data_IF_410474478515
#
_entry.id   IF_410474478515
#
_cell.length_a   1.000
_cell.length_b   1.000
_cell.length_c   1.000
_cell.angle_alpha   90.00
_cell.angle_beta   90.00
_cell.angle_gamma   90.00
#
_symmetry.space_group_name_H-M   'P 1'
#
loop_
_entity.id
_entity.type
_entity.pdbx_description
1 polymer ?
#
# COMPACT_ATOMS: atom_id res chain seq x y z
N UNK A 1 20.10 -13.85 -19.00
CA UNK A 1 20.51 -12.63 -18.07
C UNK A 1 20.69 -11.71 -18.98
N UNK A 2 20.28 -10.59 -18.88
CA UNK A 2 20.54 -9.20 -19.96
C UNK A 2 20.62 -7.99 -18.62
N UNK A 3 21.91 -7.53 -18.63
CA UNK A 3 22.39 -6.37 -17.46
C UNK A 3 21.49 -5.46 -18.26
N UNK A 4 20.94 -4.36 -17.99
CA UNK A 4 20.32 -3.34 -18.34
C UNK A 4 21.75 -2.40 -17.61
N UNK A 5 22.12 -1.67 -18.39
CA UNK A 5 22.74 -0.61 -17.86
C UNK A 5 22.37 0.96 -17.92
N UNK A 6 21.92 1.19 -16.58
CA UNK A 6 21.22 2.42 -16.57
C UNK A 6 22.27 3.57 -16.39
N UNK A 7 22.14 4.95 -17.54
CA UNK A 7 22.77 6.03 -17.05
C UNK A 7 22.06 6.57 -15.95
N UNK A 8 22.74 6.82 -14.75
CA UNK A 8 23.19 7.61 -13.46
C UNK A 8 22.88 9.54 -14.18
N UNK A 9 21.64 9.60 -14.28
CA UNK A 9 20.92 11.04 -14.59
C UNK A 9 21.54 11.94 -13.10
N UNK A 10 22.77 12.01 -13.05
CA UNK A 10 23.05 13.18 -11.64
C UNK A 10 22.29 14.55 -12.01
N UNK A 11 21.08 15.12 -11.69
CA UNK A 11 20.59 15.96 -12.00
C UNK A 11 21.46 16.96 -10.14
N UNK A 12 22.41 17.59 -10.49
CA UNK A 12 22.96 18.82 -10.04
C UNK A 12 21.80 20.15 -10.23
N UNK A 13 20.99 19.98 -9.05
CA UNK A 13 20.50 21.10 -8.98
C UNK A 13 21.29 22.01 -8.41
N UNK A 14 21.39 23.50 -9.60
CA UNK A 14 22.40 24.28 -9.67
C UNK A 14 21.12 25.30 -8.32
N UNK A 15 21.30 24.84 -7.18
CA UNK A 15 20.95 25.91 -5.59
C UNK A 15 21.69 27.21 -6.27
N UNK A 16 21.59 27.96 -6.71
CA UNK A 16 21.99 29.09 -6.81
C UNK A 16 21.52 30.07 -5.60
N UNK A 17 22.13 30.45 -4.61
CA UNK A 17 22.14 31.05 -3.44
C UNK A 17 21.83 32.52 -4.16
N UNK A 18 20.41 33.03 -3.60
CA UNK A 18 19.81 33.89 -3.99
C UNK A 18 20.42 34.89 -3.16
N UNK A 19 21.15 35.85 -4.12
CA UNK A 19 21.67 37.37 -3.52
C UNK A 19 21.81 37.97 -2.48
N UNK A 20 23.23 37.11 -1.56
CA UNK A 20 23.16 38.05 -0.46
C UNK A 20 23.93 39.38 -0.58
N UNK A 21 23.38 40.05 -0.90
CA UNK A 21 23.48 41.83 -1.00
C UNK A 21 25.19 42.16 -0.02
N UNK A 22 25.89 42.06 0.05
CA UNK A 22 27.13 42.34 0.81
C UNK A 22 26.83 43.94 1.17
N UNK A 23 26.70 44.17 2.66
CA UNK A 23 26.84 45.62 3.09
C UNK A 23 27.74 45.68 3.64
N UNK A 24 28.53 47.01 3.65
CA UNK A 24 29.61 47.24 3.93
C UNK A 24 29.57 48.30 5.47
N UNK A 25 30.01 47.83 6.49
CA UNK A 25 30.42 48.65 7.27
C UNK A 25 31.11 49.89 7.51
N UNK A 26 31.22 51.30 7.17
CA UNK A 26 31.83 51.99 7.02
C UNK A 26 32.14 52.88 8.04
N UNK A 27 33.43 53.72 8.58
CA UNK A 27 33.28 54.98 9.37
C UNK A 27 33.23 56.19 8.56
N UNK A 28 32.31 57.13 8.51
CA UNK A 28 32.81 58.56 8.31
C UNK A 28 33.71 59.42 8.46
N UNK A 29 33.80 60.62 7.83
CA UNK A 29 34.86 61.19 8.25
C UNK A 29 34.43 61.64 9.84
N UNK A 30 34.43 61.52 10.45
CA UNK A 30 33.67 62.21 11.80
C UNK A 30 33.37 61.08 12.50
N UNK A 31 33.76 59.94 12.41
CA UNK A 31 33.72 58.82 13.20
C UNK A 31 33.00 57.98 13.36
N UNK A 32 31.47 58.19 13.12
CA UNK A 32 30.37 57.55 12.88
C UNK A 32 30.45 56.18 11.71
N UNK A 33 29.54 54.97 12.44
CA UNK A 33 29.13 54.24 11.46
C UNK A 33 28.24 54.28 10.54
N UNK A 34 28.39 54.05 9.60
CA UNK A 34 27.28 54.21 8.17
C UNK A 34 27.57 52.93 7.60
N UNK A 35 25.93 52.02 7.04
CA UNK A 35 26.51 51.27 6.23
C UNK A 35 26.07 51.61 4.80
N UNK A 36 26.94 50.67 3.89
CA UNK A 36 27.25 51.37 2.39
C UNK A 36 27.15 49.93 1.73
N UNK A 37 26.06 49.69 0.33
CA UNK A 37 25.97 48.69 -0.21
C UNK A 37 27.22 48.88 -1.40
N UNK A 38 28.48 49.51 -1.20
CA UNK A 38 29.30 49.74 -1.63
C UNK A 38 31.24 50.02 -0.78
N UNK A 39 32.06 49.37 -1.68
CA UNK A 39 33.59 49.30 -0.70
C UNK A 39 33.55 50.31 0.00
N UNK A 40 33.94 50.55 1.30
CA UNK A 40 34.41 52.23 1.96
C UNK A 40 35.75 51.79 2.41
N UNK A 41 37.25 51.46 1.51
CA UNK A 41 38.60 51.73 1.99
C UNK A 41 38.85 50.83 2.92
N UNK A 42 40.09 50.99 3.30
CA UNK A 42 40.56 49.92 3.97
C UNK A 42 40.53 50.29 5.32
N UNK A 43 39.66 49.02 6.22
CA UNK A 43 38.81 48.88 7.18
C UNK A 43 37.07 48.65 7.42
N UNK A 44 36.88 48.41 5.62
CA UNK A 44 35.35 48.14 5.70
C UNK A 44 34.92 46.47 6.18
N UNK A 45 34.28 46.29 7.45
CA UNK A 45 33.43 45.02 7.29
C UNK A 45 32.91 44.37 6.39
N UNK A 46 32.91 43.31 6.01
CA UNK A 46 31.98 42.92 5.07
C UNK A 46 31.04 42.30 6.19
N UNK A 47 29.50 42.64 6.71
CA UNK A 47 28.43 42.48 7.31
C UNK A 47 27.53 41.29 6.14
N UNK A 48 26.97 39.97 5.90
CA UNK A 48 26.74 39.44 5.03
C UNK A 48 25.43 39.26 5.48
N UNK A 49 24.15 39.80 4.88
CA UNK A 49 23.13 40.55 5.35
C UNK A 49 22.40 39.44 4.86
N UNK A 50 21.65 38.47 5.89
CA UNK A 50 20.66 37.55 5.40
C UNK A 50 19.29 37.88 5.90
N UNK A 51 18.73 38.58 4.64
CA UNK A 51 17.24 39.16 4.69
C UNK A 51 16.54 38.21 5.26
N UNK A 52 16.40 38.52 6.48
CA UNK A 52 14.90 37.89 7.40
C UNK A 52 13.98 37.44 6.50
N UNK A 53 13.05 35.73 6.76
CA UNK A 53 12.74 35.55 6.09
C UNK A 53 10.93 36.24 5.89
N UNK A 54 10.25 37.06 5.22
CA UNK A 54 9.05 37.58 5.54
C UNK A 54 7.97 36.24 5.69
N UNK A 55 7.08 36.84 6.47
CA UNK A 55 5.91 36.25 6.96
C UNK A 55 5.44 35.40 5.44
N UNK A 56 5.41 36.30 4.55
CA UNK A 56 4.76 35.88 3.56
C UNK A 56 5.37 34.31 2.46
N UNK A 57 6.98 34.82 2.45
CA UNK A 57 8.02 34.18 2.02
C UNK A 57 7.70 32.35 3.38
N UNK A 58 7.89 32.55 4.25
CA UNK A 58 7.35 31.22 4.88
C UNK A 58 6.16 30.71 4.62
N UNK A 59 5.23 31.02 4.40
CA UNK A 59 4.01 30.73 4.14
C UNK A 59 3.56 30.14 3.06
N UNK A 60 4.70 30.48 1.32
CA UNK A 60 5.08 30.52 0.47
C UNK A 60 5.79 28.88 0.49
N UNK A 61 6.46 28.81 1.38
CA UNK A 61 7.14 27.90 1.54
C UNK A 61 6.52 26.65 2.10
N UNK A 62 5.84 26.75 2.87
CA UNK A 62 5.08 25.71 3.63
C UNK A 62 3.83 25.58 2.84
N UNK A 63 3.18 25.85 1.73
CA UNK A 63 2.32 25.44 1.14
C UNK A 63 2.94 24.63 -0.21
N UNK A 64 4.35 25.34 -0.30
CA UNK A 64 4.71 24.00 -1.31
C UNK A 64 5.29 22.71 -1.20
N UNK A 65 5.48 23.29 0.24
CA UNK A 65 6.40 21.71 0.93
C UNK A 65 5.22 20.57 1.26
N UNK A 66 3.90 21.32 1.67
CA UNK A 66 2.51 20.48 1.57
C UNK A 66 1.91 20.15 0.38
N UNK A 67 2.39 20.90 -0.72
CA UNK A 67 1.69 20.43 -2.02
C UNK A 67 2.64 19.03 -2.36
N UNK A 68 3.53 19.48 -2.47
CA UNK A 68 4.91 18.10 -2.75
C UNK A 68 4.41 16.74 -1.10
N UNK A 69 4.37 16.79 -0.57
CA UNK A 69 4.11 15.85 0.63
C UNK A 69 2.44 15.16 -0.08
N UNK A 70 1.19 16.04 -0.38
CA UNK A 70 0.00 15.60 -0.75
C UNK A 70 0.15 14.96 -1.58
N UNK A 71 0.96 15.23 -2.87
CA UNK A 71 1.02 14.61 -4.17
C UNK A 71 1.74 12.93 -4.14
N UNK A 72 3.27 13.16 -3.09
CA UNK A 72 3.40 12.05 -2.90
C UNK A 72 2.29 11.12 -1.93
N UNK A 73 1.83 11.60 -1.06
CA UNK A 73 0.74 10.84 -0.49
C UNK A 73 0.06 9.52 -1.10
N UNK A 74 -0.59 10.88 -2.16
CA UNK A 74 -1.73 10.39 -3.30
C UNK A 74 -0.78 9.36 -4.10
N UNK A 75 0.01 9.79 -4.51
CA UNK A 75 0.65 8.21 -5.60
C UNK A 75 0.80 7.44 -4.64
N UNK A 76 1.09 7.13 -3.50
CA UNK A 76 1.28 6.10 -2.51
C UNK A 76 -0.13 5.23 -2.30
N UNK A 77 -0.59 6.36 -2.28
CA UNK A 77 -2.14 5.86 -1.60
C UNK A 77 -3.19 4.97 -3.13
N UNK A 78 -2.62 5.73 -4.04
CA UNK A 78 -3.10 5.14 -5.56
C UNK A 78 -2.65 3.83 -5.60
N UNK A 79 -1.58 3.52 -5.42
CA UNK A 79 -0.35 2.62 -5.83
C UNK A 79 -1.17 1.26 -5.00
N UNK A 80 -1.11 2.05 -3.63
CA UNK A 80 -1.65 0.87 -2.59
C UNK A 80 -3.39 0.20 -3.24
N UNK A 81 -4.40 0.69 -3.09
CA UNK A 81 -5.46 0.58 -4.23
C UNK A 81 -5.27 0.07 -5.52
N UNK A 82 -4.27 0.35 -5.90
CA UNK A 82 -4.07 -0.72 -7.61
C UNK A 82 -4.05 -2.06 -7.12
N UNK A 83 -2.83 -2.35 -5.85
CA UNK A 83 -2.71 -3.41 -5.64
C UNK A 83 -3.33 -4.29 -4.82
N UNK A 84 -4.22 -3.66 -3.66
CA UNK A 84 -5.86 -4.31 -3.29
C UNK A 84 -6.27 -4.47 -4.29
N UNK A 85 -6.57 -3.61 -5.62
CA UNK A 85 -7.84 -4.10 -6.18
C UNK A 85 -7.55 -5.60 -7.32
N UNK A 86 -6.32 -5.45 -7.58
CA UNK A 86 -5.44 -6.61 -8.67
C UNK A 86 -6.15 -7.54 -7.92
N UNK A 87 -5.36 -7.47 -6.48
CA UNK A 87 -5.69 -8.93 -5.11
C UNK A 87 -6.57 -9.36 -5.01
N UNK A 88 -7.59 -8.47 -4.60
CA UNK A 88 -9.26 -8.44 -4.45
C UNK A 88 -9.58 -8.78 -6.07
N UNK A 89 -9.31 -8.59 -7.14
CA UNK A 89 -9.74 -9.35 -8.44
C UNK A 89 -9.15 -10.70 -8.92
N UNK A 90 -8.30 -10.80 -8.78
CA UNK A 90 -7.55 -12.37 -8.29
C UNK A 90 -8.54 -13.23 -7.23
N UNK A 91 -8.63 -12.57 -6.30
CA UNK A 91 -9.64 -13.70 -5.52
C UNK A 91 -10.77 -13.86 -5.84
N UNK A 92 -11.23 -12.71 -6.83
CA UNK A 92 -12.82 -13.03 -7.06
C UNK A 92 -12.88 -13.98 -8.05
N UNK A 93 -11.73 -14.18 -9.22
CA UNK A 93 -11.90 -15.19 -10.04
C UNK A 93 -11.38 -16.79 -9.45
N UNK A 94 -10.60 -17.09 -8.16
CA UNK A 94 -10.04 -17.62 -8.00
C UNK A 94 -11.70 -18.37 -7.09
N UNK A 95 -12.11 -17.52 -6.59
CA UNK A 95 -12.94 -17.91 -5.42
C UNK A 95 -14.30 -18.42 -6.90
N UNK A 96 -14.92 -17.77 -7.78
CA UNK A 96 -15.58 -17.96 -8.42
C UNK A 96 -15.85 -19.59 -9.31
N UNK A 97 -14.06 -20.04 -9.38
CA UNK A 97 -13.85 -20.49 -10.25
C UNK A 97 -13.95 -22.58 -9.50
N UNK A 98 -13.22 -21.90 -7.97
CA UNK A 98 -13.38 -23.02 -7.08
C UNK A 98 -15.05 -23.13 -7.07
N UNK A 99 -16.24 -21.74 -6.36
CA UNK A 99 -17.41 -22.06 -6.51
C UNK A 99 -18.57 -23.00 -7.57
N UNK A 100 -17.83 -22.48 -8.69
CA UNK A 100 -18.04 -23.66 -9.90
C UNK A 100 -17.70 -24.89 -10.19
N UNK A 101 -16.59 -25.31 -9.54
CA UNK A 101 -16.11 -26.42 -9.64
C UNK A 101 -16.72 -27.11 -8.37
N UNK A 102 -17.54 -26.50 -7.10
CA UNK A 102 -18.20 -27.35 -6.13
C UNK A 102 -19.31 -27.29 -6.26
N UNK A 103 -20.01 -26.60 -7.29
CA UNK A 103 -21.42 -26.24 -7.31
C UNK A 103 -21.48 -28.45 -8.27
N UNK A 104 -20.50 -28.14 -9.24
CA UNK A 104 -20.45 -29.77 -10.10
C UNK A 104 -20.35 -31.00 -9.47
N UNK A 105 -19.83 -30.69 -8.24
CA UNK A 105 -19.47 -31.97 -7.71
C UNK A 105 -18.12 -32.41 -7.51
N UNK A 106 -17.59 -31.53 -7.97
CA UNK A 106 -16.03 -32.11 -8.71
C UNK A 106 -15.06 -33.27 -7.81
N UNK A 107 -14.44 -33.88 -8.13
CA UNK A 107 -13.69 -34.58 -7.48
C UNK A 107 -14.45 -35.51 -6.20
N UNK A 108 -15.42 -35.47 -5.78
CA UNK A 108 -16.37 -36.11 -4.52
C UNK A 108 -17.20 -37.85 -5.49
N UNK A 109 -16.51 -38.17 -4.23
CA UNK A 109 -17.26 -39.75 -4.57
C UNK A 109 -17.88 -39.86 -2.97
N UNK A 110 -18.79 -40.32 -2.50
CA UNK A 110 -19.43 -41.64 -1.79
C UNK A 110 -18.13 -42.61 -1.30
N UNK A 111 -18.01 -42.58 -0.08
CA UNK A 111 -17.19 -43.52 0.71
C UNK A 111 -16.06 -42.50 0.88
N UNK A 112 -15.82 -41.65 0.06
CA UNK A 112 -14.45 -40.52 0.31
C UNK A 112 -13.96 -40.47 2.13
N UNK A 113 -13.37 -40.53 2.11
CA UNK A 113 -12.80 -40.14 4.04
C UNK A 113 -12.47 -38.60 4.31
N UNK A 114 -12.72 -38.43 4.85
CA UNK A 114 -12.83 -37.04 5.82
C UNK A 114 -11.04 -36.20 5.67
N UNK A 115 -10.47 -37.43 5.71
CA UNK A 115 -9.04 -36.64 5.78
C UNK A 115 -8.64 -36.35 4.23
N UNK A 116 -9.73 -37.60 3.26
CA UNK A 116 -9.21 -37.38 2.11
C UNK A 116 -9.72 -35.41 1.13
N UNK A 117 -11.02 -35.53 1.99
CA UNK A 117 -11.88 -34.21 1.82
C UNK A 117 -10.95 -32.66 2.14
N UNK A 118 -10.31 -33.40 3.28
CA UNK A 118 -9.61 -32.16 4.08
C UNK A 118 -8.67 -31.80 2.96
N UNK A 119 -7.76 -32.64 2.62
CA UNK A 119 -6.50 -32.56 2.04
C UNK A 119 -6.85 -31.82 0.10
N UNK A 120 -7.90 -32.11 -0.01
CA UNK A 120 -8.33 -31.54 -1.47
C UNK A 120 -8.61 -29.77 -1.60
N UNK A 121 -7.90 -29.10 -1.86
CA UNK A 121 -8.22 -27.94 -2.36
C UNK A 121 -9.31 -26.95 -2.58
N UNK A 122 -9.99 -28.35 -2.96
CA UNK A 122 -11.59 -27.51 -3.54
C UNK A 122 -12.54 -27.68 -2.05
N UNK A 123 -12.32 -28.72 -1.55
CA UNK A 123 -13.34 -29.18 -0.54
C UNK A 123 -12.97 -28.80 1.32
N UNK A 124 -11.60 -28.45 1.10
CA UNK A 124 -10.86 -28.43 2.91
C UNK A 124 -11.58 -27.35 3.45
N UNK A 125 -12.15 -26.33 3.45
CA UNK A 125 -12.87 -25.42 4.34
C UNK A 125 -14.36 -24.97 3.92
N UNK A 126 -15.00 -25.96 4.75
CA UNK A 126 -16.06 -26.04 5.00
C UNK A 126 -16.89 -24.36 5.56
N UNK A 127 -17.89 -23.78 5.50
CA UNK A 127 -18.22 -22.45 5.68
C UNK A 127 -19.05 -22.61 7.23
N UNK A 128 -19.34 -24.04 7.30
CA UNK A 128 -20.51 -24.48 8.48
C UNK A 128 -20.29 -25.66 8.62
N UNK A 129 -20.32 -26.35 10.16
CA UNK A 129 -20.01 -27.49 9.94
C UNK A 129 -20.71 -27.99 11.59
N UNK A 130 -22.34 -29.19 11.38
CA UNK A 130 -22.78 -29.53 12.12
C UNK A 130 -22.62 -30.38 12.55
N UNK A 131 -22.04 -31.37 14.14
CA UNK A 131 -21.74 -32.83 13.87
C UNK A 131 -22.85 -33.45 15.21
N UNK A 132 -23.22 -34.47 15.08
CA UNK A 132 -23.76 -35.30 16.13
C UNK A 132 -23.09 -36.43 16.26
N UNK A 133 -23.45 -36.80 17.62
CA UNK A 133 -22.61 -37.81 18.10
C UNK A 133 -23.66 -39.09 18.64
N UNK A 134 -23.78 -40.03 18.35
CA UNK A 134 -24.63 -41.11 19.13
C UNK A 134 -24.02 -42.78 19.67
N UNK A 135 -24.75 -43.43 20.21
CA UNK A 135 -24.53 -44.38 20.47
C UNK A 135 -23.90 -45.20 19.12
N UNK A 136 -24.41 -44.76 17.96
CA UNK A 136 -24.13 -46.02 16.88
C UNK A 136 -23.27 -44.83 15.91
N UNK A 137 -22.31 -43.93 16.48
CA UNK A 137 -21.91 -43.61 15.36
C UNK A 137 -21.45 -42.12 15.61
N UNK A 138 -20.85 -41.36 14.38
CA UNK A 138 -20.93 -40.22 14.41
C UNK A 138 -21.18 -38.86 12.83
N UNK A 139 -22.40 -38.28 12.85
CA UNK A 139 -22.75 -37.68 11.87
C UNK A 139 -22.42 -36.14 12.08
N UNK A 140 -21.49 -35.70 10.42
CA UNK A 140 -20.85 -34.26 10.47
C UNK A 140 -21.71 -33.83 9.16
N UNK A 141 -22.49 -32.93 9.25
CA UNK A 141 -22.63 -32.19 7.74
C UNK A 141 -22.23 -30.95 7.51
N UNK A 142 -21.64 -30.93 6.48
CA UNK A 142 -20.74 -29.69 6.40
C UNK A 142 -21.98 -28.87 5.44
N UNK A 143 -21.66 -27.70 5.04
CA UNK A 143 -22.00 -26.61 4.53
C UNK A 143 -20.78 -25.84 3.79
N UNK A 144 -21.30 -26.39 2.29
CA UNK A 144 -20.53 -25.08 1.50
C UNK A 144 -21.32 -23.80 1.02
N UNK A 145 -21.48 -22.71 1.85
CA UNK A 145 -22.78 -21.91 1.05
C UNK A 145 -22.58 -20.92 -0.28
N UNK A 146 -23.37 -20.61 -0.86
CA UNK A 146 -23.45 -20.43 -2.22
C UNK A 146 -22.51 -18.98 -2.58
N UNK A 147 -21.79 -19.12 -3.73
CA UNK A 147 -21.19 -17.80 -4.19
C UNK A 147 -22.62 -17.39 -5.56
N UNK A 148 -22.23 -15.98 -5.58
CA UNK A 148 -23.39 -15.16 -6.52
C UNK A 148 -24.10 -16.18 -7.87
N UNK A 149 -25.01 -16.94 -7.54
CA UNK A 149 -25.37 -17.36 -8.92
C UNK A 149 -25.28 -18.94 -8.56
N UNK A 150 -25.23 -19.59 -7.68
CA UNK A 150 -25.16 -20.88 -7.24
C UNK A 150 -25.76 -21.21 -6.03
N UNK A 151 -26.32 -22.56 -6.16
CA UNK A 151 -26.87 -23.17 -4.62
C UNK A 151 -26.45 -23.66 -3.61
N UNK A 152 -26.47 -23.60 -2.32
CA UNK A 152 -25.46 -24.18 -1.61
C UNK A 152 -24.95 -25.76 -1.89
N UNK A 153 -23.64 -26.03 -1.64
CA UNK A 153 -23.15 -27.56 -1.60
C UNK A 153 -23.21 -28.00 -0.46
N UNK A 154 -24.15 -29.39 -0.02
CA UNK A 154 -23.97 -30.20 1.47
C UNK A 154 -23.60 -31.44 1.30
N UNK A 155 -22.57 -31.83 2.53
CA UNK A 155 -21.70 -32.54 2.39
C UNK A 155 -22.37 -33.21 3.72
N UNK A 156 -22.68 -34.98 3.75
CA UNK A 156 -23.23 -35.62 4.46
C UNK A 156 -22.39 -36.86 5.13
N UNK A 157 -21.35 -36.55 6.26
CA UNK A 157 -20.47 -37.61 6.77
C UNK A 157 -20.93 -38.42 7.67
N UNK A 158 -20.57 -40.03 7.42
CA UNK A 158 -21.09 -40.65 8.56
C UNK A 158 -19.78 -41.65 9.19
N UNK A 159 -19.44 -41.39 10.27
CA UNK A 159 -17.75 -41.92 10.92
C UNK A 159 -17.10 -41.83 9.86
N UNK A 160 -16.55 -40.65 9.52
CA UNK A 160 -15.49 -40.03 9.13
C UNK A 160 -15.56 -40.42 7.30
N UNK A 161 -16.89 -40.68 6.80
CA UNK A 161 -17.13 -41.53 5.28
C UNK A 161 -18.11 -40.46 4.77
N UNK A 162 -17.91 -40.37 3.49
CA UNK A 162 -18.96 -39.19 2.61
C UNK A 162 -19.86 -40.01 2.86
N UNK A 163 -21.58 -39.67 2.77
CA UNK A 163 -22.46 -40.34 2.65
C UNK A 163 -23.51 -39.91 1.38
N UNK A 164 -23.70 -38.86 1.86
CA UNK A 164 -24.36 -38.09 1.03
C UNK A 164 -23.77 -36.38 0.05
N UNK A 165 -24.37 -36.11 -0.82
CA UNK A 165 -23.91 -34.65 -1.69
C UNK A 165 -25.39 -34.46 -1.98
N UNK A 166 -25.32 -33.12 -1.58
CA UNK A 166 -26.94 -32.12 -1.63
C UNK A 166 -26.78 -30.47 -2.46
N UNK A 167 -27.34 -30.57 -3.15
CA UNK A 167 -27.24 -29.05 -3.95
C UNK A 167 -28.48 -28.23 -3.78
#
# INVERSE_FOLDING_TARGET
MRLILMPLFIIALLSMPASASKIFKCLDGVGRVVFSDSECGAGAEVIQYQHPETPLDKIKRELAEAKVQREAQRKISEAEQRKRAEFNAQQKTLRASSCRARFMQLGLKIGMQRSALLRDQLWQFPDDVSKTTTASGVTEYWVFNACEGYGSVRLYLTNELLTSIHN
#
